data_IF_213731153312
#
_entry.id   IF_213731153312
#
_cell.length_a   1.000
_cell.length_b   1.000
_cell.length_c   1.000
_cell.angle_alpha   90.00
_cell.angle_beta   90.00
_cell.angle_gamma   90.00
#
_symmetry.space_group_name_H-M   'P 1'
#
loop_
_entity.id
_entity.type
_entity.pdbx_description
1 polymer ?
#
# COMPACT_ATOMS: atom_id res chain seq x y z
N UNK A 1 17.37 0.30 24.14
CA UNK A 1 17.51 0.84 22.67
C UNK A 1 16.17 1.55 22.55
N UNK A 2 15.05 2.08 22.50
CA UNK A 2 14.22 2.57 21.85
C UNK A 2 14.20 2.33 20.49
N UNK A 3 13.86 0.73 19.60
CA UNK A 3 13.53 1.29 17.99
C UNK A 3 12.35 2.02 18.09
N UNK A 4 13.39 2.84 16.89
CA UNK A 4 12.61 3.87 15.54
C UNK A 4 12.94 5.47 15.44
N UNK A 5 13.87 5.57 16.58
CA UNK A 5 14.31 7.08 16.77
C UNK A 5 14.50 7.81 15.33
N UNK A 6 15.38 6.79 14.89
CA UNK A 6 16.65 6.82 13.89
C UNK A 6 16.68 6.30 12.65
N UNK A 7 16.30 6.86 11.46
CA UNK A 7 16.41 6.79 10.26
C UNK A 7 17.90 6.90 9.19
N UNK A 8 18.57 5.65 8.78
CA UNK A 8 19.80 5.73 8.19
C UNK A 8 19.57 5.67 6.65
N UNK A 9 20.04 6.75 5.66
CA UNK A 9 19.81 6.58 4.33
C UNK A 9 20.68 5.87 4.08
N UNK A 10 20.44 5.48 2.14
CA UNK A 10 21.20 4.87 2.17
C UNK A 10 23.10 5.27 1.73
N UNK A 11 23.23 6.48 1.74
CA UNK A 11 24.33 7.93 1.88
C UNK A 11 24.90 7.19 2.95
N UNK A 12 23.81 6.87 3.88
CA UNK A 12 24.54 6.71 5.36
C UNK A 12 24.42 7.73 6.82
N UNK A 13 24.09 8.97 6.24
CA UNK A 13 23.50 9.90 6.91
C UNK A 13 22.21 9.68 8.14
N UNK A 14 21.90 10.26 9.26
CA UNK A 14 21.17 9.35 10.19
C UNK A 14 20.59 10.73 10.78
N UNK A 15 19.03 10.30 10.42
CA UNK A 15 18.22 11.86 10.53
C UNK A 15 17.05 11.03 11.79
N UNK A 16 16.66 12.19 12.11
CA UNK A 16 15.59 11.71 13.37
C UNK A 16 14.61 11.60 12.50
N UNK A 17 13.47 10.38 13.17
CA UNK A 17 12.13 9.70 12.55
C UNK A 17 11.32 10.85 12.29
N UNK A 18 11.00 11.95 13.57
CA UNK A 18 10.26 13.11 13.38
C UNK A 18 10.43 13.90 12.70
N UNK A 19 11.93 14.39 12.48
CA UNK A 19 12.42 15.35 11.46
C UNK A 19 12.05 15.13 9.85
N UNK A 20 12.29 13.36 9.62
CA UNK A 20 11.23 12.57 8.38
C UNK A 20 10.39 13.12 8.28
N UNK A 21 9.41 12.52 8.90
CA UNK A 21 7.70 12.87 8.55
C UNK A 21 7.36 14.12 8.57
N UNK A 22 7.99 15.26 9.50
CA UNK A 22 7.81 16.82 9.16
C UNK A 22 8.18 16.82 7.72
N UNK A 23 9.51 16.58 7.26
CA UNK A 23 9.93 16.32 5.84
C UNK A 23 9.22 16.18 5.04
N UNK A 24 7.94 15.31 5.08
CA UNK A 24 7.26 14.50 3.60
C UNK A 24 8.25 13.34 3.61
N UNK A 25 9.38 12.53 4.90
CA UNK A 25 9.66 11.76 4.44
C UNK A 25 11.05 11.10 3.27
N UNK A 26 11.77 12.91 3.42
CA UNK A 26 12.72 12.80 2.42
C UNK A 26 13.70 13.96 3.20
N UNK A 27 14.94 13.21 3.12
CA UNK A 27 15.98 12.96 3.89
C UNK A 27 16.36 14.26 3.85
N UNK A 28 16.39 15.85 4.29
CA UNK A 28 16.54 16.94 4.26
C UNK A 28 18.83 17.22 3.96
N UNK A 29 19.30 15.98 4.63
CA UNK A 29 20.86 15.91 4.43
C UNK A 29 21.06 15.45 3.01
N UNK A 30 20.23 14.43 2.20
CA UNK A 30 20.68 14.15 0.77
C UNK A 30 19.69 13.88 0.08
N UNK A 31 18.73 14.70 0.06
CA UNK A 31 17.15 14.95 -0.68
C UNK A 31 16.23 13.24 -0.85
N UNK A 32 17.53 12.05 0.34
CA UNK A 32 17.00 10.94 -0.23
C UNK A 32 15.51 10.57 -0.05
N UNK A 33 14.25 10.11 -0.36
CA UNK A 33 13.04 9.68 -0.52
C UNK A 33 12.89 8.28 0.53
N UNK A 34 12.63 8.91 1.57
CA UNK A 34 12.58 7.09 2.45
C UNK A 34 11.21 6.09 2.05
N UNK A 35 11.29 5.44 1.52
CA UNK A 35 10.53 4.71 1.43
C UNK A 35 9.39 4.04 2.48
N UNK A 36 8.71 5.15 2.36
CA UNK A 36 7.22 4.55 3.17
C UNK A 36 5.90 4.22 2.87
N UNK A 37 4.99 3.80 3.79
CA UNK A 37 4.04 2.74 3.11
C UNK A 37 2.95 3.55 3.55
N UNK A 38 1.20 3.02 3.28
CA UNK A 38 -0.16 3.80 3.03
C UNK A 38 -0.15 4.72 4.53
N UNK A 39 0.12 4.06 5.64
CA UNK A 39 -0.19 4.75 7.04
C UNK A 39 0.68 6.26 6.69
N UNK A 40 1.74 6.24 6.16
CA UNK A 40 2.59 7.85 5.92
C UNK A 40 1.39 8.93 4.90
N UNK A 41 1.51 7.78 3.85
CA UNK A 41 0.78 8.96 2.69
C UNK A 41 -0.22 9.12 2.91
N UNK A 42 -1.13 8.65 3.61
CA UNK A 42 -2.36 8.54 4.46
C UNK A 42 -2.17 10.08 5.48
N UNK A 43 -1.30 9.70 6.28
CA UNK A 43 -1.16 10.98 6.93
C UNK A 43 -0.71 12.38 6.13
N UNK A 44 -0.25 12.15 5.08
CA UNK A 44 0.14 13.44 4.34
C UNK A 44 -1.13 13.79 3.55
N UNK A 45 -1.32 13.01 2.87
CA UNK A 45 -2.71 13.48 1.85
C UNK A 45 -3.92 13.52 2.39
N UNK A 46 -4.45 12.90 3.38
CA UNK A 46 -5.70 12.96 4.23
C UNK A 46 -5.83 14.33 5.37
N UNK A 47 -6.62 15.10 4.98
CA UNK A 47 -6.66 16.32 6.17
C UNK A 47 -7.26 15.47 7.29
N UNK A 48 -6.02 16.08 8.37
CA UNK A 48 -6.28 15.80 9.86
C UNK A 48 -6.02 14.20 10.28
N UNK A 49 -5.19 13.66 9.06
CA UNK A 49 -5.35 11.81 8.80
C UNK A 49 -6.95 11.64 9.00
N UNK A 50 -7.83 12.09 8.60
CA UNK A 50 -9.55 11.42 8.53
C UNK A 50 -9.54 11.22 7.43
N UNK A 51 -9.93 9.77 7.52
CA UNK A 51 -10.30 9.18 6.33
C UNK A 51 -11.08 7.14 6.64
N UNK A 52 -11.81 7.23 5.63
CA UNK A 52 -12.80 5.95 5.83
C UNK A 52 -12.11 5.31 4.32
N UNK A 53 -11.21 3.75 5.47
CA UNK A 53 -10.58 2.67 4.67
C UNK A 53 -11.81 1.54 3.79
N UNK A 54 -11.43 1.89 2.74
CA UNK A 54 -12.47 0.90 1.86
C UNK A 54 -12.22 -0.65 1.40
N UNK A 55 -13.48 -1.08 2.07
CA UNK A 55 -13.27 -3.36 1.99
C UNK A 55 -11.85 -3.46 2.80
N UNK A 56 -12.03 -2.61 4.03
CA UNK A 56 -10.85 -2.87 5.52
C UNK A 56 -10.38 -4.63 5.56
N UNK A 57 -11.62 -5.02 5.40
CA UNK A 57 -11.43 -7.05 5.84
C UNK A 57 -10.92 -7.84 5.02
N UNK A 58 -10.82 -7.21 3.62
CA UNK A 58 -10.20 -7.93 2.24
C UNK A 58 -9.04 -8.21 3.04
N UNK A 59 -9.01 -10.08 2.39
CA UNK A 59 -7.61 -10.52 2.69
C UNK A 59 -7.43 -11.65 1.49
N UNK A 60 -6.38 -11.72 1.74
CA UNK A 60 -5.81 -12.83 0.45
C UNK A 60 -6.08 -13.97 0.86
N UNK A 61 -5.74 -15.16 -0.50
CA UNK A 61 -6.71 -16.91 0.22
C UNK A 61 -5.41 -16.97 -0.45
N UNK A 62 -5.36 -18.72 -0.10
CA UNK A 62 -4.24 -19.54 -0.89
C UNK A 62 -4.87 -20.51 -1.96
N UNK A 63 -5.97 -20.19 -3.21
CA UNK A 63 -6.64 -20.24 -3.66
C UNK A 63 -5.86 -21.63 -4.96
N UNK A 64 -4.67 -21.78 -4.72
CA UNK A 64 -3.68 -22.74 -5.70
C UNK A 64 -3.32 -23.75 -4.54
N UNK A 65 -3.27 -23.59 -3.25
CA UNK A 65 -2.40 -24.31 -2.28
C UNK A 65 -1.17 -24.43 -2.94
N UNK A 66 -0.11 -23.16 -2.76
CA UNK A 66 0.90 -23.22 -3.00
C UNK A 66 1.79 -23.08 -2.61
N UNK A 67 2.90 -24.02 -2.57
CA UNK A 67 4.14 -24.54 -1.92
C UNK A 67 5.29 -24.03 -2.23
N UNK A 68 6.17 -23.22 -2.02
CA UNK A 68 7.70 -23.33 -2.37
C UNK A 68 8.74 -23.51 -1.56
N UNK A 69 9.69 -22.75 -0.77
CA UNK A 69 10.37 -22.83 0.35
C UNK A 69 9.30 -22.62 1.59
N UNK A 70 8.21 -22.17 1.63
CA UNK A 70 7.15 -21.70 2.25
C UNK A 70 6.17 -21.45 1.60
N UNK A 71 4.79 -22.12 2.24
CA UNK A 71 3.45 -22.38 1.89
C UNK A 71 2.74 -20.83 2.07
N UNK A 72 2.32 -20.88 0.79
CA UNK A 72 2.02 -19.45 0.71
C UNK A 72 1.03 -18.76 1.79
N UNK A 73 -0.08 -19.13 2.49
CA UNK A 73 -0.91 -18.95 3.65
C UNK A 73 -0.14 -19.07 4.60
N UNK A 74 1.13 -19.23 4.96
CA UNK A 74 1.93 -19.51 5.78
C UNK A 74 2.91 -17.79 6.07
N UNK A 75 3.22 -17.71 4.39
CA UNK A 75 3.35 -16.39 4.08
C UNK A 75 2.77 -15.13 4.34
N UNK A 76 1.55 -15.15 3.94
CA UNK A 76 0.21 -14.23 3.93
C UNK A 76 -0.02 -13.75 5.88
N UNK A 77 0.37 -14.69 6.51
CA UNK A 77 0.40 -14.56 8.09
C UNK A 77 1.22 -13.92 8.45
N UNK A 78 2.49 -13.90 8.21
CA UNK A 78 3.89 -13.61 8.83
C UNK A 78 3.81 -11.77 7.92
N UNK A 79 3.14 -11.54 7.12
CA UNK A 79 3.03 -10.58 6.26
C UNK A 79 1.85 -9.65 7.01
N UNK A 80 0.90 -10.53 7.35
CA UNK A 80 -0.12 -9.88 7.89
C UNK A 80 0.33 -9.15 9.39
N UNK A 81 1.48 -10.37 9.84
CA UNK A 81 1.44 -10.10 11.17
C UNK A 81 2.74 -8.62 11.50
N UNK A 82 3.80 -9.04 10.79
CA UNK A 82 5.02 -7.79 10.59
C UNK A 82 4.18 -6.63 10.26
N UNK A 83 3.46 -6.93 9.01
CA UNK A 83 2.77 -5.15 8.84
C UNK A 83 1.44 -4.59 9.19
N UNK A 84 0.60 -5.36 10.03
CA UNK A 84 -0.31 -5.09 10.17
C UNK A 84 -1.59 -4.70 9.03
N UNK A 85 -1.09 -4.95 7.71
CA UNK A 85 -2.04 -4.33 7.12
C UNK A 85 -2.95 -5.94 6.42
N UNK A 86 -4.11 -6.59 5.86
CA UNK A 86 -5.06 -6.56 5.21
C UNK A 86 -4.27 -7.73 3.67
N UNK A 87 -3.95 -6.72 3.18
CA UNK A 87 -2.85 -7.17 2.30
C UNK A 87 -2.00 -5.75 1.68
N UNK A 88 -1.36 -6.12 0.27
CA UNK A 88 -0.30 -4.61 0.05
C UNK A 88 -0.64 -3.90 -0.78
N UNK A 89 -2.27 -3.60 -0.49
CA UNK A 89 -2.84 -2.28 -0.87
C UNK A 89 -3.97 -1.85 0.45
N UNK A 90 -3.75 -0.33 0.70
CA UNK A 90 -5.18 0.57 1.40
C UNK A 90 -5.64 1.18 0.13
N UNK A 91 -7.00 1.06 0.37
CA UNK A 91 -7.97 2.45 -0.20
C UNK A 91 -8.21 3.16 0.96
N UNK A 92 -8.99 3.86 0.78
CA UNK A 92 -9.47 5.06 1.47
C UNK A 92 -9.92 6.58 0.85
N UNK A 93 -10.96 7.45 1.15
CA UNK A 93 -11.70 8.30 0.87
C UNK A 93 -11.93 8.96 1.63
N UNK A 94 -11.57 10.21 1.85
CA UNK A 94 -11.48 11.05 2.50
C UNK A 94 -11.12 12.49 2.11
N UNK A 95 -11.24 13.76 2.82
CA UNK A 95 -10.64 15.04 2.36
C UNK A 95 -9.40 15.08 2.15
N UNK A 96 -9.14 16.09 1.00
CA UNK A 96 -7.57 16.45 0.85
C UNK A 96 -7.60 17.92 0.17
N UNK A 97 -6.90 18.80 1.20
CA UNK A 97 -7.32 20.00 0.71
C UNK A 97 -8.76 20.70 1.01
N UNK A 98 -9.56 19.77 1.42
CA UNK A 98 -11.05 20.37 1.77
C UNK A 98 -11.77 19.54 0.00
N UNK A 99 -10.93 18.74 -0.33
CA UNK A 99 -12.06 18.03 -1.35
C UNK A 99 -12.00 16.53 -1.16
N UNK A 100 -13.08 16.00 -1.86
CA UNK A 100 -13.16 14.49 -2.02
C UNK A 100 -12.23 14.00 -2.63
N UNK A 101 -11.18 12.56 -2.27
CA UNK A 101 -10.22 12.06 -2.68
C UNK A 101 -10.23 10.80 -2.21
N UNK A 102 -10.01 10.36 -3.43
CA UNK A 102 -9.98 8.51 -3.20
C UNK A 102 -8.92 8.13 -3.86
N UNK A 103 -7.64 7.40 -2.49
CA UNK A 103 -6.69 7.22 -2.58
C UNK A 103 -6.41 5.33 -2.79
N UNK A 104 -5.86 4.82 -3.73
CA UNK A 104 -5.38 3.77 -3.34
C UNK A 104 -3.68 3.67 -3.19
N UNK A 105 -3.25 3.16 -2.07
CA UNK A 105 -1.93 3.21 -1.81
C UNK A 105 -1.10 1.61 -1.59
N UNK A 106 0.12 1.09 -2.68
CA UNK A 106 0.68 -0.08 -2.29
C UNK A 106 1.51 0.05 -1.01
N UNK A 107 1.72 -0.95 -0.29
CA UNK A 107 2.83 -1.63 0.49
C UNK A 107 3.78 -2.20 0.31
N UNK A 108 5.11 -1.96 -0.17
CA UNK A 108 5.85 -2.87 -0.60
C UNK A 108 6.18 -3.53 0.37
N UNK A 109 6.19 -3.73 1.64
CA UNK A 109 6.67 -4.37 3.22
C UNK A 109 5.83 -5.56 2.96
N UNK A 110 4.71 -5.85 2.46
CA UNK A 110 3.40 -6.89 2.16
C UNK A 110 3.74 -7.60 0.93
N UNK A 111 5.00 -8.34 1.05
CA UNK A 111 5.00 -9.55 -0.05
C UNK A 111 5.45 -8.56 -1.32
N UNK A 112 6.40 -7.57 -0.95
CA UNK A 112 7.04 -7.41 -1.90
C UNK A 112 6.06 -5.99 -2.84
N UNK A 113 4.91 -6.11 -2.29
CA UNK A 113 3.76 -5.11 -2.87
C UNK A 113 3.37 -5.76 -4.19
N UNK A 114 3.82 -7.09 -4.03
CA UNK A 114 3.44 -7.56 -5.48
C UNK A 114 1.58 -8.09 -5.83
N UNK A 115 1.30 -7.73 -6.85
CA UNK A 115 -0.60 -7.51 -7.27
C UNK A 115 -0.79 -9.40 -7.12
N UNK A 116 -1.72 -9.56 -6.71
CA UNK A 116 -2.60 -10.48 -6.47
C UNK A 116 -4.61 -10.02 -6.40
N UNK A 117 -5.10 -10.92 -6.01
CA UNK A 117 -6.41 -10.90 -6.24
C UNK A 117 -7.14 -9.73 -5.43
N UNK A 118 -6.38 -10.07 -4.03
CA UNK A 118 -7.63 -8.72 -3.39
C UNK A 118 -6.50 -7.49 -3.56
N UNK A 119 -5.48 -7.49 -4.28
CA UNK A 119 -4.83 -6.30 -4.68
C UNK A 119 -5.67 -5.31 -6.14
N UNK A 120 -5.30 -6.31 -6.87
CA UNK A 120 -6.55 -5.83 -8.25
C UNK A 120 -8.10 -5.61 -7.40
N UNK A 121 -8.97 -6.16 -6.76
CA UNK A 121 -10.20 -6.34 -6.21
C UNK A 121 -9.87 -4.72 -5.74
N UNK A 122 -9.11 -4.54 -4.68
CA UNK A 122 -9.46 -3.08 -3.96
C UNK A 122 -9.17 -1.80 -4.92
N UNK A 123 -8.63 -1.99 -5.47
CA UNK A 123 -8.32 -0.79 -7.08
C UNK A 123 -9.40 -0.91 -7.52
N UNK A 124 -10.21 -1.84 -7.95
CA UNK A 124 -11.44 -2.16 -9.22
C UNK A 124 -12.11 -1.82 -8.38
N UNK A 125 -12.53 -1.78 -7.23
CA UNK A 125 -13.77 -0.94 -5.77
C UNK A 125 -13.28 0.46 -5.63
N UNK A 126 -11.88 0.63 -5.47
CA UNK A 126 -12.06 2.11 -5.06
C UNK A 126 -12.12 2.39 -6.51
N UNK A 127 -11.83 2.32 -7.69
CA UNK A 127 -11.91 3.23 -8.92
C UNK A 127 -13.98 2.95 -9.29
N UNK A 128 -14.54 1.82 -8.78
CA UNK A 128 -16.29 1.87 -9.24
C UNK A 128 -16.61 3.24 -8.17
N UNK A 129 -15.92 2.93 -6.85
CA UNK A 129 -16.26 4.12 -5.60
C UNK A 129 -15.94 5.56 -6.42
N UNK A 130 -14.79 5.98 -7.08
CA UNK A 130 -14.67 7.28 -7.73
C UNK A 130 -15.60 7.65 -8.69
N UNK A 131 -15.90 6.52 -9.48
CA UNK A 131 -16.64 6.45 -10.39
C UNK A 131 -18.23 6.84 -9.80
N UNK A 132 -18.73 6.16 -9.13
CA UNK A 132 -20.10 6.37 -8.67
C UNK A 132 -20.09 8.01 -7.53
N UNK A 133 -19.10 8.30 -7.31
CA UNK A 133 -19.48 9.46 -6.28
C UNK A 133 -18.66 10.56 -7.33
N UNK A 134 -18.26 10.62 -8.00
CA UNK A 134 -17.94 11.66 -9.00
C UNK A 134 -16.88 12.57 -8.51
N UNK A 135 -15.89 11.80 -7.79
CA UNK A 135 -14.46 11.56 -6.89
C UNK A 135 -13.28 11.47 -7.55
N UNK A 136 -11.99 12.01 -7.67
CA UNK A 136 -11.10 11.91 -7.74
C UNK A 136 -9.93 10.94 -7.33
N UNK A 137 -9.57 10.13 -8.51
CA UNK A 137 -8.97 8.69 -7.89
C UNK A 137 -7.51 9.14 -7.66
N UNK A 138 -6.40 8.78 -7.32
CA UNK A 138 -5.18 8.53 -6.91
C UNK A 138 -4.49 7.16 -6.31
N UNK A 139 -3.71 7.02 -7.38
CA UNK A 139 -2.54 5.30 -7.22
C UNK A 139 -1.26 5.70 -6.44
N UNK A 140 -0.89 5.68 -5.62
CA UNK A 140 0.26 5.13 -5.29
C UNK A 140 0.78 3.89 -5.34
N UNK A 141 1.43 3.85 -6.71
CA UNK A 141 2.13 2.51 -7.43
C UNK A 141 3.32 2.24 -6.26
N UNK A 142 3.11 1.08 -5.59
CA UNK A 142 4.84 0.23 -5.41
C UNK A 142 4.60 -1.24 -5.35
N UNK A 143 4.85 -1.77 -6.14
CA UNK A 143 4.97 -3.09 -6.50
C UNK A 143 6.76 -3.71 -6.96
N UNK A 144 6.79 -4.99 -6.66
CA UNK A 144 7.50 -5.68 -7.20
C UNK A 144 7.20 -6.80 -8.07
N UNK A 145 5.84 -6.07 -8.71
CA UNK A 145 5.17 -7.43 -10.49
C UNK A 145 4.14 -8.21 -9.31
N UNK A 146 3.97 -8.70 -10.47
CA UNK A 146 2.50 -9.88 -10.47
C UNK A 146 2.73 -11.32 -8.88
N UNK A 147 2.17 -11.30 -7.93
CA UNK A 147 2.34 -12.62 -7.19
C UNK A 147 2.06 -13.66 -7.56
N UNK A 148 3.60 -14.02 -7.81
CA UNK A 148 3.36 -15.87 -8.50
C UNK A 148 2.71 -16.44 -7.68
N UNK A 149 2.39 -16.63 -6.14
CA UNK A 149 1.58 -17.81 -5.62
C UNK A 149 0.05 -17.63 -6.14
N UNK A 150 -0.14 -16.91 -6.95
CA UNK A 150 -1.70 -16.60 -7.40
C UNK A 150 -2.05 -16.89 -9.21
N UNK A 151 -0.65 -17.04 -9.43
CA UNK A 151 -0.15 -17.77 -10.94
C UNK A 151 -0.86 -16.49 -12.05
N UNK A 152 -1.66 -16.98 -12.74
CA UNK A 152 -3.04 -16.26 -13.65
C UNK A 152 -3.95 -15.40 -13.12
N UNK A 153 -3.98 -15.95 -11.86
CA UNK A 153 -5.06 -15.03 -10.99
C UNK A 153 -4.26 -13.67 -10.91
N UNK A 154 -3.42 -13.27 -10.70
CA UNK A 154 -2.31 -11.97 -10.65
C UNK A 154 -1.97 -11.04 -11.87
N UNK A 155 -2.23 -12.01 -13.06
CA UNK A 155 -2.16 -11.62 -14.38
C UNK A 155 -3.33 -10.84 -14.37
N UNK A 156 -4.05 -11.79 -14.26
CA UNK A 156 -5.47 -11.39 -14.78
C UNK A 156 -6.42 -9.96 -14.11
N UNK A 157 -5.64 -9.47 -13.23
CA UNK A 157 -5.68 -8.08 -12.15
C UNK A 157 -5.20 -6.86 -13.00
N UNK A 158 -4.48 -7.24 -14.08
CA UNK A 158 -3.90 -6.00 -14.66
C UNK A 158 -4.91 -5.75 -15.94
N UNK A 159 -5.68 -6.92 -16.53
CA UNK A 159 -6.98 -6.63 -17.26
C UNK A 159 -7.95 -5.95 -16.40
N UNK A 160 -8.56 -6.66 -15.44
CA UNK A 160 -9.49 -6.12 -14.39
C UNK A 160 -9.59 -4.37 -14.11
N UNK A 161 -8.30 -3.94 -13.49
CA UNK A 161 -7.87 -2.72 -13.19
C UNK A 161 -8.43 -1.50 -14.71
N UNK A 162 -7.54 -2.35 -15.09
CA UNK A 162 -7.35 -1.55 -16.49
C UNK A 162 -8.87 -1.28 -17.39
N UNK A 163 -9.41 -2.43 -17.29
CA UNK A 163 -10.89 -1.98 -17.52
C UNK A 163 -11.91 -1.15 -17.69
N UNK A 164 -11.63 -0.99 -15.85
CA UNK A 164 -11.97 0.26 -14.90
C UNK A 164 -11.81 1.85 -15.17
N UNK A 165 -10.53 1.85 -15.91
CA UNK A 165 -9.79 3.34 -15.87
C UNK A 165 -10.90 3.69 -17.54
#
# INVERSE_FOLDING_TARGET
>A
VPKGLWYKSPTGKIIDTEELAKNLWVSPEDDFHVRIGSAEYFQILFDDNVFKELDEKMTSKDPLNFEDTKKYSARLKDAMEKTKLKDAVRTAVGKSKGKDLVIACMDFAFIGGSMGAVVGEKIARAIDYSIQNNTPFLMISKSGGARMMEAALSLMQLAKTSAKL
#
